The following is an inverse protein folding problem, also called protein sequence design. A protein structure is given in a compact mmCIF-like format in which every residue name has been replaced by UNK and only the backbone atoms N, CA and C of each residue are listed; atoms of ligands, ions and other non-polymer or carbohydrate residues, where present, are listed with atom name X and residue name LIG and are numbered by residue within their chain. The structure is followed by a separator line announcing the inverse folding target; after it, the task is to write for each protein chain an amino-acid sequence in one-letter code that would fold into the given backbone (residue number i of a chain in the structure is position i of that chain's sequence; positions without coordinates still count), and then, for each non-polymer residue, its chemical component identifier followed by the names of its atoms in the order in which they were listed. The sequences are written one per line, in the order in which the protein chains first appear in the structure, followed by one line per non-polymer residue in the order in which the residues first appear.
data_IF_080388872241
#
_entry.id   IF_080388872241
#
_cell.length_a   1.000
_cell.length_b   1.000
_cell.length_c   1.000
_cell.angle_alpha   90.00
_cell.angle_beta   90.00
_cell.angle_gamma   90.00
#
_symmetry.space_group_name_H-M   'P 1'
#
loop_
_entity.id
_entity.type
_entity.pdbx_description
1 polymer ?
#
# COMPACT_ATOMS: atom_id res chain seq x y z
N UNK A 1 3.54 9.94 -5.46
CA UNK A 1 3.08 8.65 -6.35
C UNK A 1 3.19 7.92 -5.48
N UNK A 2 4.75 7.51 -5.52
CA UNK A 2 5.41 6.57 -4.01
C UNK A 2 4.37 7.28 -3.22
N UNK A 3 4.24 6.20 -1.95
CA UNK A 3 2.92 6.60 -0.82
C UNK A 3 1.69 6.67 -1.11
N UNK A 4 1.36 6.47 -2.70
CA UNK A 4 0.02 6.55 -2.93
C UNK A 4 -0.45 4.88 -2.51
N UNK A 5 -1.78 5.12 -2.01
CA UNK A 5 -2.75 4.05 -2.02
C UNK A 5 -3.64 3.43 -3.40
N UNK A 6 -3.86 2.58 -3.55
CA UNK A 6 -4.32 1.66 -5.28
C UNK A 6 -5.20 0.49 -4.37
N UNK A 7 -6.20 0.78 -4.38
CA UNK A 7 -7.14 -0.77 -4.13
C UNK A 7 -7.71 -1.58 -5.46
N UNK A 8 -6.91 -3.13 -5.35
CA UNK A 8 -7.90 -4.00 -6.03
C UNK A 8 -9.11 -4.09 -6.06
N UNK A 9 -9.41 -3.88 -7.76
CA UNK A 9 -10.81 -3.78 -8.18
C UNK A 9 -11.54 -4.89 -7.46
N UNK A 10 -10.87 -5.93 -7.97
CA UNK A 10 -11.32 -8.02 -7.57
C UNK A 10 -11.51 -7.93 -6.23
N UNK A 11 -10.78 -7.78 -5.25
CA UNK A 11 -10.83 -8.02 -4.04
C UNK A 11 -11.12 -7.23 -3.22
N UNK A 12 -11.04 -5.69 -3.68
CA UNK A 12 -11.01 -4.55 -2.33
C UNK A 12 -9.30 -4.42 -1.57
N UNK A 13 -8.53 -5.18 -1.51
CA UNK A 13 -7.16 -5.40 -1.10
C UNK A 13 -6.72 -3.56 -1.00
N UNK A 14 -6.14 -3.21 -0.10
CA UNK A 14 -5.52 -2.19 -0.33
C UNK A 14 -3.71 -2.18 -0.45
N UNK A 15 -3.26 -1.88 -1.29
CA UNK A 15 -1.70 -1.80 -1.83
C UNK A 15 -1.09 -0.54 -1.24
N UNK A 16 0.17 -0.38 -0.92
CA UNK A 16 1.07 1.23 -0.90
C UNK A 16 1.87 1.05 -2.13
N UNK A 17 1.83 2.21 -3.24
CA UNK A 17 3.07 2.06 -3.87
C UNK A 17 4.44 2.69 -3.92
N UNK A 18 5.06 1.56 -3.73
CA UNK A 18 6.85 2.04 -3.41
C UNK A 18 8.00 2.47 -4.88
N UNK A 19 8.73 3.04 -4.63
CA UNK A 19 9.43 3.36 -6.14
C UNK A 19 10.83 2.01 -5.90
N UNK A 20 10.80 1.61 -6.45
CA UNK A 20 11.91 0.22 -6.38
C UNK A 20 12.61 0.69 -8.04
N UNK A 21 14.22 0.45 -8.27
CA UNK A 21 15.18 0.17 -9.14
C UNK A 21 14.80 0.26 -10.68
N UNK A 22 13.81 -1.18 -10.89
CA UNK A 22 13.23 -0.92 -12.01
C UNK A 22 11.63 -0.48 -12.25
N UNK A 23 11.04 0.41 -11.25
CA UNK A 23 9.42 0.62 -12.07
C UNK A 23 9.25 1.23 -10.50
N UNK A 24 7.85 0.49 -10.42
CA UNK A 24 6.71 0.46 -9.15
C UNK A 24 6.44 -0.79 -8.61
N UNK A 25 6.96 -0.98 -7.06
CA UNK A 25 6.33 -2.15 -6.32
C UNK A 25 5.04 -1.98 -5.63
N UNK A 26 4.16 -3.13 -5.43
CA UNK A 26 3.11 -2.80 -4.39
C UNK A 26 3.42 -3.49 -3.09
N UNK A 27 3.43 -3.23 -1.66
CA UNK A 27 3.21 -3.74 -0.35
C UNK A 27 1.84 -3.38 -0.21
N UNK A 28 1.48 -4.16 0.91
CA UNK A 28 -0.03 -4.36 1.32
C UNK A 28 0.32 -3.02 2.15
N UNK A 29 -0.81 -2.22 2.28
CA UNK A 29 -1.48 -1.00 2.59
C UNK A 29 -1.26 -1.47 4.10
N UNK A 30 -0.98 -0.36 4.76
CA UNK A 30 -1.68 -0.99 6.24
C UNK A 30 -2.67 -0.56 6.77
N UNK A 31 -3.67 -1.26 7.43
CA UNK A 31 -4.56 -1.53 8.09
C UNK A 31 -4.62 -0.31 9.27
N UNK A 32 -5.87 0.38 9.58
CA UNK A 32 -5.80 1.67 10.44
C UNK A 32 -6.56 0.50 11.69
N UNK A 33 -5.11 0.57 12.66
CA UNK A 33 -5.35 -0.72 13.63
C UNK A 33 -4.06 -1.23 14.27
N UNK A 34 -3.17 -1.56 13.34
CA UNK A 34 -1.95 -2.30 13.97
C UNK A 34 -0.77 -1.90 14.80
N UNK A 35 -0.94 -0.69 14.67
CA UNK A 35 -0.26 -0.16 16.46
C UNK A 35 0.06 1.70 16.04
N UNK A 36 -1.56 2.24 15.86
CA UNK A 36 -1.60 4.01 16.19
C UNK A 36 -1.79 4.56 17.81
N UNK A 37 -0.52 3.72 18.76
CA UNK A 37 -0.88 4.22 19.69
C UNK A 37 0.21 3.28 21.09
N UNK A 38 1.60 3.47 20.54
CA UNK A 38 2.03 3.43 21.96
C UNK A 38 2.72 4.83 22.44
#
# INVERSE_FOLDING_TARGET
LEGEIVTCPECGASFELSKGPNGFDLKPAQTVGEDWGE
#
